data_IF_431233582349
#
_entry.id   IF_431233582349
#
_cell.length_a   1.000
_cell.length_b   1.000
_cell.length_c   1.000
_cell.angle_alpha   90.00
_cell.angle_beta   90.00
_cell.angle_gamma   90.00
#
_symmetry.space_group_name_H-M   'P 1'
#
loop_
_entity.id
_entity.type
_entity.pdbx_description
1 polymer ?
#
# COMPACT_ATOMS: atom_id res chain seq x y z
N UNK A 1 6.77 -15.71 8.49
CA UNK A 1 6.14 -16.99 9.77
C UNK A 1 5.73 -16.42 10.89
N UNK A 2 5.34 -16.88 11.66
CA UNK A 2 4.35 -16.41 12.90
C UNK A 2 4.85 -17.49 13.93
N UNK A 3 4.89 -16.76 15.14
CA UNK A 3 5.19 -17.46 16.59
C UNK A 3 4.28 -16.43 17.12
N UNK A 4 3.55 -17.58 18.21
CA UNK A 4 2.60 -17.42 19.39
C UNK A 4 3.41 -17.46 20.43
N UNK A 5 3.46 -15.89 21.24
CA UNK A 5 4.23 -15.88 22.65
C UNK A 5 3.18 -17.01 23.53
N UNK A 6 4.04 -17.55 23.79
CA UNK A 6 3.61 -17.98 25.00
C UNK A 6 5.12 -17.86 26.39
N UNK A 7 4.78 -17.41 27.31
CA UNK A 7 5.62 -17.18 27.98
C UNK A 7 6.78 -18.09 29.02
N UNK A 8 6.92 -19.17 28.39
CA UNK A 8 7.61 -20.06 28.46
C UNK A 8 9.07 -19.93 27.99
N UNK A 9 9.51 -18.85 27.27
CA UNK A 9 11.08 -18.75 26.61
C UNK A 9 10.57 -19.32 25.43
N UNK A 10 9.95 -20.60 24.64
CA UNK A 10 10.07 -21.19 23.25
C UNK A 10 9.26 -19.66 22.31
N UNK A 11 8.80 -19.30 22.48
CA UNK A 11 8.36 -17.94 21.53
C UNK A 11 9.64 -17.25 20.94
N UNK A 12 10.56 -16.91 21.94
CA UNK A 12 12.02 -16.42 21.67
C UNK A 12 12.70 -17.56 20.35
N UNK A 13 12.51 -18.58 20.98
CA UNK A 13 13.39 -20.00 20.34
C UNK A 13 12.65 -19.47 19.08
N UNK A 14 11.68 -19.70 18.46
CA UNK A 14 11.09 -20.01 17.26
C UNK A 14 10.95 -18.61 16.99
N UNK A 15 11.56 -17.49 17.19
CA UNK A 15 11.70 -16.21 16.33
C UNK A 15 13.03 -16.90 15.94
N UNK A 16 13.63 -16.87 16.79
CA UNK A 16 15.55 -16.87 16.33
C UNK A 16 15.59 -17.84 15.11
N UNK A 17 15.15 -19.05 15.32
CA UNK A 17 14.58 -19.74 13.96
C UNK A 17 13.85 -19.64 13.07
N UNK A 18 12.55 -18.51 13.03
CA UNK A 18 12.61 -18.04 12.19
C UNK A 18 13.23 -17.21 11.47
N UNK A 19 13.41 -16.41 12.05
CA UNK A 19 14.47 -15.22 11.40
C UNK A 19 16.04 -15.67 10.54
N UNK A 20 16.54 -16.58 11.28
CA UNK A 20 17.19 -17.73 11.07
C UNK A 20 17.46 -18.45 9.77
N UNK A 21 15.73 -18.91 9.58
CA UNK A 21 15.74 -19.77 8.21
C UNK A 21 15.32 -18.17 7.22
N UNK A 22 14.86 -17.34 7.28
CA UNK A 22 14.51 -16.27 6.61
C UNK A 22 15.77 -15.75 5.82
N UNK A 23 16.73 -15.59 6.91
CA UNK A 23 17.71 -14.79 6.40
C UNK A 23 17.67 -13.25 7.40
N UNK A 24 18.59 -12.97 8.01
CA UNK A 24 18.68 -11.23 7.76
C UNK A 24 19.29 -10.25 7.08
N UNK A 25 18.34 -9.54 6.38
CA UNK A 25 17.33 -8.37 7.37
C UNK A 25 15.72 -9.06 7.62
N UNK A 26 15.59 -8.71 8.51
CA UNK A 26 13.52 -9.59 8.74
C UNK A 26 13.21 -8.20 9.33
N UNK A 27 12.02 -8.27 9.19
CA UNK A 27 11.14 -7.10 9.38
C UNK A 27 10.21 -8.18 10.82
N UNK A 28 10.25 -7.42 11.76
CA UNK A 28 9.22 -7.82 13.04
C UNK A 28 8.56 -7.59 13.07
N UNK A 29 6.86 -8.12 13.17
CA UNK A 29 6.01 -7.09 13.19
C UNK A 29 5.19 -7.39 14.23
N UNK A 30 4.60 -6.90 15.45
CA UNK A 30 3.42 -7.37 16.27
C UNK A 30 2.06 -7.34 16.12
N UNK A 31 1.18 -9.29 16.03
CA UNK A 31 0.28 -8.87 15.59
C UNK A 31 -0.61 -8.16 16.30
N UNK A 32 -1.82 -7.98 15.67
CA UNK A 32 -2.99 -6.88 15.26
C UNK A 32 -2.56 -5.12 15.61
N UNK A 33 -1.27 -5.36 15.23
CA UNK A 33 -0.66 -3.77 15.07
C UNK A 33 -1.40 -2.84 14.43
N UNK A 34 -2.12 -1.76 14.24
CA UNK A 34 -2.49 -1.07 13.30
C UNK A 34 -1.32 0.43 13.16
N UNK A 35 -1.55 0.63 12.07
CA UNK A 35 -0.72 1.78 11.76
C UNK A 35 0.91 2.00 11.53
N UNK A 36 1.23 0.47 11.16
CA UNK A 36 2.78 0.26 11.44
C UNK A 36 3.85 0.27 12.84
N UNK A 37 2.32 0.49 14.27
CA UNK A 37 3.10 0.55 15.23
C UNK A 37 3.36 -1.01 15.95
N UNK A 38 4.84 -1.05 15.90
CA UNK A 38 5.33 -2.25 17.39
C UNK A 38 5.76 -2.79 15.63
N UNK A 39 6.26 -2.29 14.27
CA UNK A 39 7.50 -2.93 13.56
C UNK A 39 8.42 -2.52 13.59
N UNK A 40 9.47 -2.97 13.47
CA UNK A 40 10.93 -2.74 13.08
C UNK A 40 11.71 -3.87 12.04
N UNK A 41 13.01 -3.56 11.33
CA UNK A 41 13.58 -4.27 11.11
C UNK A 41 14.77 -4.68 11.51
N UNK A 42 15.18 -5.26 11.62
CA UNK A 42 16.33 -6.33 12.37
C UNK A 42 17.60 -6.30 11.18
N UNK A 43 18.77 -6.02 11.68
CA UNK A 43 20.15 -6.21 9.85
C UNK A 43 20.65 -6.85 10.54
N UNK A 44 20.26 -7.41 12.49
CA UNK A 44 21.95 -7.93 13.05
C UNK A 44 20.77 -8.54 14.10
N UNK A 45 21.82 -9.70 14.83
CA UNK A 45 20.98 -10.18 15.90
C UNK A 45 20.96 -9.86 16.87
N UNK A 46 21.59 -9.05 17.36
CA UNK A 46 21.64 -8.37 18.52
C UNK A 46 20.61 -7.11 18.79
N UNK A 47 20.27 -6.85 17.11
CA UNK A 47 18.97 -5.58 17.11
C UNK A 47 17.61 -6.60 16.93
N UNK A 48 18.23 -7.95 16.40
CA UNK A 48 16.93 -8.60 16.58
C UNK A 48 16.87 -9.13 17.93
N UNK A 49 17.02 -9.27 19.15
CA UNK A 49 17.68 -9.40 20.58
C UNK A 49 16.88 -8.61 21.25
N UNK A 50 17.12 -6.93 20.73
CA UNK A 50 16.44 -6.07 21.86
C UNK A 50 15.11 -5.73 21.42
N UNK A 51 15.05 -5.77 20.11
CA UNK A 51 13.59 -5.81 19.55
C UNK A 51 12.55 -6.55 19.99
N UNK A 52 12.50 -7.98 20.09
CA UNK A 52 12.28 -8.66 20.58
C UNK A 52 11.39 -8.41 22.14
N UNK A 53 12.58 -7.91 23.39
CA UNK A 53 12.74 -7.53 24.56
C UNK A 53 11.18 -6.47 24.43
N UNK A 54 10.86 -5.45 23.58
CA UNK A 54 10.56 -4.39 23.51
C UNK A 54 8.74 -4.75 22.85
N UNK A 55 9.26 -5.61 22.15
CA UNK A 55 7.57 -6.27 21.24
C UNK A 55 6.85 -7.37 21.82
N UNK A 56 7.56 -7.81 22.42
CA UNK A 56 6.91 -9.18 23.47
C UNK A 56 6.59 -8.59 24.97
N UNK A 57 7.08 -7.33 24.93
CA UNK A 57 5.99 -6.36 26.38
C UNK A 57 4.91 -5.94 25.47
N UNK A 58 4.55 -5.61 24.78
CA UNK A 58 3.30 -5.35 24.18
C UNK A 58 2.41 -6.10 23.27
N UNK A 59 2.98 -7.11 22.90
CA UNK A 59 2.32 -7.83 22.03
C UNK A 59 2.23 -9.54 22.37
N UNK A 60 1.26 -10.69 22.39
CA UNK A 60 1.58 -11.73 22.52
C UNK A 60 1.87 -12.84 21.47
N UNK A 61 1.89 -11.81 20.30
CA UNK A 61 2.31 -12.47 18.87
C UNK A 61 3.19 -11.70 18.02
N UNK A 62 4.00 -12.41 17.50
CA UNK A 62 4.77 -11.58 16.75
C UNK A 62 5.42 -12.62 15.15
N UNK A 63 4.78 -11.51 14.13
CA UNK A 63 5.47 -11.84 12.39
C UNK A 63 6.85 -11.27 12.59
N UNK A 64 7.36 -12.41 11.72
CA UNK A 64 8.89 -12.82 11.23
C UNK A 64 8.87 -12.84 9.92
N UNK A 65 9.24 -11.53 8.96
CA UNK A 65 9.41 -11.18 7.72
C UNK A 65 10.13 -11.03 7.21
N UNK A 66 10.26 -11.90 5.79
CA UNK A 66 11.29 -11.21 4.59
C UNK A 66 11.70 -9.32 4.33
N UNK A 67 12.79 -8.46 4.56
CA UNK A 67 12.45 -8.07 4.75
C UNK A 67 12.54 -7.13 3.07
N UNK A 68 11.92 -6.55 2.80
CA UNK A 68 11.52 -5.76 1.33
C UNK A 68 12.37 -4.54 1.63
N UNK A 69 13.20 -4.26 2.45
CA UNK A 69 13.54 -2.92 2.25
C UNK A 69 14.48 -2.06 1.01
N UNK A 70 13.58 -1.22 0.61
CA UNK A 70 14.66 -0.55 -0.96
C UNK A 70 14.08 -1.35 -2.26
N UNK A 71 13.07 -2.21 -2.21
CA UNK A 71 11.71 -2.53 -2.84
C UNK A 71 11.01 -1.51 -3.36
N UNK A 72 10.63 -1.64 -4.55
CA UNK A 72 9.81 -0.38 -4.81
C UNK A 72 8.45 -0.66 -4.51
N UNK A 73 7.47 0.37 -4.02
CA UNK A 73 6.30 0.19 -3.36
C UNK A 73 5.22 0.65 -4.54
N UNK A 74 3.96 -0.18 -5.06
CA UNK A 74 3.23 -0.23 -6.01
C UNK A 74 1.92 -0.29 -5.64
N UNK A 75 0.67 0.56 -6.05
CA UNK A 75 -0.22 0.64 -5.32
C UNK A 75 -1.19 0.66 -6.63
N UNK A 76 -2.72 -0.48 -6.73
CA UNK A 76 -3.58 -0.13 -7.47
C UNK A 76 -5.00 0.02 -6.94
N UNK A 77 -5.50 1.12 -7.74
CA UNK A 77 -6.80 1.40 -7.23
C UNK A 77 -7.86 0.52 -7.96
N UNK A 78 -8.63 -0.36 -7.44
CA UNK A 78 -9.48 -1.18 -8.57
C UNK A 78 -10.88 -1.43 -8.07
N UNK A 79 -11.75 -1.46 -8.96
CA UNK A 79 -13.13 -1.07 -8.19
C UNK A 79 -13.65 -2.70 -9.03
N UNK A 80 -14.93 -3.22 -8.48
CA UNK A 80 -15.16 -4.84 -8.95
C UNK A 80 -16.95 -4.50 -8.55
N UNK A 81 -17.59 -5.37 -9.38
CA UNK A 81 -19.33 -5.16 -9.06
C UNK A 81 -19.30 -6.96 -9.32
N UNK A 82 -20.81 -7.76 -8.48
CA UNK A 82 -21.14 -8.63 -8.33
C UNK A 82 -20.82 -10.05 -9.19
N UNK A 83 -21.06 -9.05 -10.43
CA UNK A 83 -20.79 -9.86 -12.26
C UNK A 83 -19.33 -10.53 -12.36
N UNK A 84 -18.19 -9.62 -11.69
CA UNK A 84 -17.12 -9.94 -11.65
C UNK A 84 -16.42 -9.10 -13.29
N UNK A 85 -17.39 -7.94 -12.89
CA UNK A 85 -16.49 -6.86 -14.33
C UNK A 85 -15.32 -6.35 -13.35
N UNK A 86 -14.69 -6.10 -13.53
CA UNK A 86 -13.23 -5.65 -12.98
C UNK A 86 -12.08 -4.39 -13.90
N UNK A 87 -12.15 -2.91 -13.15
CA UNK A 87 -11.15 -2.18 -13.62
C UNK A 87 -10.58 -1.65 -12.47
N UNK A 88 -9.48 -1.76 -13.14
CA UNK A 88 -7.94 -0.45 -12.27
C UNK A 88 -8.32 0.77 -13.01
N UNK A 89 -8.53 1.35 -11.67
CA UNK A 89 -8.52 2.87 -12.06
C UNK A 89 -7.59 3.62 -12.13
N UNK A 90 -6.39 3.20 -11.22
CA UNK A 90 -4.83 4.14 -11.30
C UNK A 90 -4.08 2.96 -10.68
N UNK A 91 -2.94 3.38 -11.42
CA UNK A 91 -1.61 3.15 -10.67
C UNK A 91 -0.72 3.56 -10.39
N UNK A 92 -0.20 3.62 -8.71
CA UNK A 92 0.65 4.65 -8.27
C UNK A 92 1.89 3.96 -7.74
N UNK A 93 3.21 4.74 -7.70
CA UNK A 93 4.38 4.93 -7.29
C UNK A 93 4.59 5.66 -6.00
N UNK A 94 4.66 5.00 -5.12
CA UNK A 94 5.80 5.58 -3.87
C UNK A 94 6.82 5.83 -4.25
N UNK A 95 7.63 7.02 -3.41
CA UNK A 95 9.06 7.41 -4.18
C UNK A 95 9.88 7.03 -3.21
N UNK A 96 9.59 6.88 -1.89
CA UNK A 96 9.82 6.19 -0.90
C UNK A 96 10.02 4.53 -1.23
N UNK A 97 11.31 4.10 -0.85
CA UNK A 97 11.06 2.71 -0.78
C UNK A 97 10.37 1.98 0.41
N UNK A 98 9.91 0.76 0.34
CA UNK A 98 9.62 -0.13 1.30
C UNK A 98 10.26 0.15 2.66
N UNK A 99 9.41 0.01 3.37
CA UNK A 99 10.27 0.45 4.78
C UNK A 99 9.32 1.88 5.36
N UNK A 100 9.30 2.73 4.99
CA UNK A 100 8.56 4.33 4.93
C UNK A 100 6.26 3.66 4.42
N UNK A 101 5.63 4.42 5.47
CA UNK A 101 4.44 4.06 5.31
C UNK A 101 3.68 4.88 4.03
N UNK A 102 3.17 4.03 3.75
CA UNK A 102 2.60 4.77 2.47
C UNK A 102 1.65 6.39 2.50
N UNK A 103 1.23 6.64 3.61
CA UNK A 103 0.86 7.81 4.33
C UNK A 103 1.93 9.07 4.19
N UNK A 104 2.96 8.59 4.58
CA UNK A 104 4.70 9.28 4.69
C UNK A 104 4.73 9.32 3.28
N UNK A 105 4.57 8.35 2.38
CA UNK A 105 5.55 8.43 0.98
C UNK A 105 5.16 9.78 0.19
N UNK A 106 5.88 10.48 -0.70
CA UNK A 106 5.62 10.91 -1.75
C UNK A 106 5.52 10.22 -2.78
N UNK A 107 4.26 10.38 -3.69
CA UNK A 107 3.02 9.56 -4.55
C UNK A 107 3.18 10.06 -6.00
N UNK A 108 3.71 9.53 -7.25
CA UNK A 108 3.27 9.63 -8.22
C UNK A 108 1.82 8.89 -9.12
N UNK A 109 1.42 9.65 -9.33
CA UNK A 109 0.20 8.50 -10.51
C UNK A 109 0.31 9.50 -12.14
N UNK A 110 0.50 8.99 -13.22
CA UNK A 110 0.64 7.11 -13.19
C UNK A 110 1.94 6.46 -12.64
N UNK A 111 2.32 5.66 -12.19
CA UNK A 111 3.94 5.08 -12.09
C UNK A 111 4.55 5.37 -13.15
N UNK A 112 5.94 5.98 -12.41
CA UNK A 112 6.84 6.15 -13.25
C UNK A 112 8.13 5.51 -13.84
N UNK A 113 8.34 4.41 -12.88
CA UNK A 113 9.70 3.27 -13.09
C UNK A 113 9.01 2.11 -13.75
N UNK A 114 7.72 1.70 -13.63
CA UNK A 114 7.17 0.71 -14.36
C UNK A 114 7.55 0.61 -16.09
N UNK A 115 8.24 -0.46 -16.38
CA UNK A 115 8.15 -1.12 -17.57
C UNK A 115 6.66 -1.50 -17.93
N UNK A 116 6.25 -1.90 -19.30
CA UNK A 116 4.86 -2.31 -19.97
C UNK A 116 4.92 -4.03 -19.33
N UNK A 117 5.71 -4.63 -19.36
CA UNK A 117 5.51 -6.05 -19.02
C UNK A 117 5.23 -5.66 -16.70
N UNK A 118 5.94 -5.37 -16.18
CA UNK A 118 6.16 -5.06 -14.53
C UNK A 118 4.39 -4.48 -14.63
N UNK A 119 3.94 -3.46 -15.36
CA UNK A 119 2.65 -3.20 -15.50
C UNK A 119 1.19 -4.02 -15.48
N UNK A 120 1.29 -4.86 -16.57
CA UNK A 120 0.55 -5.38 -16.99
C UNK A 120 0.68 -6.70 -16.15
N UNK A 121 1.81 -6.96 -15.60
CA UNK A 121 1.85 -8.51 -14.40
C UNK A 121 0.98 -7.82 -13.21
N UNK A 122 1.36 -6.82 -12.42
CA UNK A 122 0.83 -6.36 -11.54
C UNK A 122 -0.91 -6.27 -11.45
N UNK A 123 -1.43 -5.41 -13.01
CA UNK A 123 -2.63 -5.20 -12.91
C UNK A 123 -3.30 -6.24 -12.75
N UNK A 124 -2.66 -7.32 -14.18
CA UNK A 124 -3.46 -8.67 -13.77
C UNK A 124 -3.63 -9.34 -12.62
N UNK A 125 -2.30 -9.20 -11.73
CA UNK A 125 -2.66 -9.74 -9.79
C UNK A 125 -3.62 -8.90 -9.15
N UNK A 126 -3.76 -7.78 -9.48
CA UNK A 126 -4.67 -7.08 -9.04
C UNK A 126 -6.17 -7.67 -9.06
N UNK A 127 -6.23 -7.68 -10.62
CA UNK A 127 -7.51 -8.00 -11.33
C UNK A 127 -8.11 -9.41 -10.41
N UNK A 128 -7.03 -10.34 -10.33
CA UNK A 128 -7.38 -11.70 -10.14
C UNK A 128 -7.32 -12.05 -8.45
N UNK A 129 -6.60 -10.99 -7.33
CA UNK A 129 -6.82 -11.04 -6.51
C UNK A 129 -8.12 -10.59 -5.52
N UNK A 130 -8.80 -9.42 -6.46
CA UNK A 130 -10.31 -8.68 -5.90
C UNK A 130 -11.28 -9.73 -6.47
N UNK A 131 -10.86 -10.45 -7.61
CA UNK A 131 -12.19 -11.59 -8.33
C UNK A 131 -12.23 -13.25 -7.44
N UNK A 132 -10.78 -13.10 -6.95
CA UNK A 132 -10.54 -14.29 -5.39
C UNK A 132 -11.20 -13.78 -4.12
N UNK A 133 -11.02 -12.86 -3.83
CA UNK A 133 -11.61 -12.67 -2.85
C UNK A 133 -13.36 -12.21 -2.49
N UNK A 134 -13.77 -12.02 -3.65
CA UNK A 134 -15.09 -11.67 -3.94
C UNK A 134 -15.14 -10.44 -3.69
N UNK A 135 -14.57 -9.45 -3.51
CA UNK A 135 -14.70 -8.29 -2.94
C UNK A 135 -15.78 -7.04 -4.03
N UNK A 136 -16.78 -6.78 -3.41
CA UNK A 136 -17.48 -5.80 -4.91
C UNK A 136 -17.48 -4.41 -3.69
N UNK A 137 -17.30 -3.31 -4.87
CA UNK A 137 -17.01 -2.12 -4.53
C UNK A 137 -15.17 -1.70 -4.96
N UNK A 138 -14.93 -0.75 -4.07
CA UNK A 138 -13.23 -0.38 -4.40
C UNK A 138 -12.57 -1.24 -3.48
N UNK A 139 -11.21 -1.28 -3.89
CA UNK A 139 -10.08 -2.15 -3.35
C UNK A 139 -8.53 -2.05 -3.61
N UNK A 140 -8.05 -0.84 -2.82
CA UNK A 140 -6.33 -0.69 -2.81
C UNK A 140 -5.76 -1.67 -2.98
N UNK A 141 -4.64 -2.09 -3.74
CA UNK A 141 -3.75 -3.52 -3.70
C UNK A 141 -2.13 -2.48 -3.86
N UNK A 142 -1.78 -3.17 -2.63
CA UNK A 142 -0.03 -2.33 -2.33
C UNK A 142 0.99 -4.13 -2.97
N UNK A 143 1.79 -3.63 -3.82
CA UNK A 143 2.87 -4.23 -4.25
C UNK A 143 4.10 -4.01 -3.61
N UNK A 144 4.95 -4.78 -3.26
CA UNK A 144 6.34 -5.13 -3.42
C UNK A 144 7.07 -5.62 -4.45
N UNK A 145 7.91 -4.58 -5.19
CA UNK A 145 8.01 -5.18 -6.67
C UNK A 145 9.62 -5.01 -6.67
N UNK A 146 10.21 -6.07 -6.47
CA UNK A 146 12.15 -5.96 -6.38
C UNK A 146 12.74 -5.28 -7.93
N UNK A 147 13.65 -3.79 -7.82
CA UNK A 147 14.55 -3.33 -8.56
C UNK A 147 15.10 -4.08 -9.79
N UNK A 148 15.43 -5.29 -9.45
CA UNK A 148 16.35 -5.81 -10.07
C UNK A 148 15.27 -7.08 -11.25
N UNK A 149 14.34 -7.43 -10.58
CA UNK A 149 13.73 -8.63 -11.16
C UNK A 149 12.03 -8.11 -11.32
N UNK A 150 11.46 -9.28 -11.68
CA UNK A 150 10.19 -9.17 -12.34
C UNK A 150 9.17 -9.81 -10.83
N UNK A 151 10.05 -9.84 -9.55
CA UNK A 151 9.75 -10.63 -7.96
C UNK A 151 9.34 -9.50 -7.74
N UNK A 152 7.67 -10.05 -7.22
CA UNK A 152 7.10 -8.86 -6.42
C UNK A 152 6.07 -9.71 -5.11
N UNK A 153 5.89 -9.12 -3.72
CA UNK A 153 5.08 -9.09 -3.06
C UNK A 153 3.84 -8.74 -2.70
N UNK A 154 2.89 -9.21 -3.08
CA UNK A 154 1.36 -8.81 -2.45
C UNK A 154 1.26 -7.80 -0.86
N UNK A 155 1.80 -7.11 -0.37
CA UNK A 155 1.27 -6.34 1.09
C UNK A 155 0.17 -6.50 1.56
N UNK A 156 -0.50 -5.79 1.33
CA UNK A 156 -1.93 -5.37 1.51
C UNK A 156 -2.97 -5.52 0.55
N UNK A 157 -3.94 -6.00 0.82
CA UNK A 157 -5.52 -5.39 -0.01
C UNK A 157 -6.48 -4.77 1.26
N UNK A 158 -6.45 -3.57 0.87
CA UNK A 158 -7.77 -2.70 1.26
C UNK A 158 -8.59 -2.66 0.70
N UNK A 159 -9.91 -3.54 1.30
CA UNK A 159 -11.26 -3.50 0.50
C UNK A 159 -12.00 -2.91 0.94
N UNK A 160 -11.56 -1.36 1.03
CA UNK A 160 -12.18 -0.04 1.71
C UNK A 160 -11.31 0.92 0.73
N UNK A 161 -12.36 2.16 0.88
CA UNK A 161 -11.91 3.70 0.01
C UNK A 161 -10.62 4.28 1.66
N UNK A 162 -9.73 4.83 0.40
CA UNK A 162 -8.58 5.84 1.59
C UNK A 162 -8.13 6.75 0.93
N UNK A 163 -7.05 6.94 1.81
CA UNK A 163 -6.12 8.49 1.04
C UNK A 163 -5.71 8.35 -0.25
N UNK A 164 -5.15 6.76 -0.71
CA UNK A 164 -5.11 6.87 -2.10
C UNK A 164 -6.17 6.57 -3.24
N UNK A 165 -7.38 6.11 -2.90
CA UNK A 165 -8.80 6.10 -3.68
C UNK A 165 -9.06 7.35 -3.49
N UNK A 166 -8.84 8.94 -2.58
CA UNK A 166 -8.56 10.21 -2.58
C UNK A 166 -8.60 10.81 -3.97
N UNK A 167 -6.93 10.49 -3.92
CA UNK A 167 -5.76 10.69 -4.96
C UNK A 167 -5.78 10.54 -6.48
N UNK A 168 -6.33 8.80 -6.29
CA UNK A 168 -6.79 7.82 -7.37
C UNK A 168 -8.04 9.07 -8.16
N UNK A 169 -9.36 9.15 -7.26
CA UNK A 169 -10.10 9.94 -8.21
C UNK A 169 -9.82 11.45 -8.49
N UNK A 170 -9.08 12.30 -8.02
CA UNK A 170 -8.43 13.58 -8.21
C UNK A 170 -7.12 13.11 -9.25
N UNK A 171 -6.76 12.48 -9.12
CA UNK A 171 -5.91 12.20 -10.35
C UNK A 171 -6.42 11.27 -11.86
N UNK A 172 -7.39 10.79 -11.54
CA UNK A 172 -8.08 10.36 -13.12
C UNK A 172 -9.17 10.95 -13.53
N UNK A 173 -9.76 11.92 -12.45
CA UNK A 173 -11.52 12.23 -12.69
C UNK A 173 -12.38 10.71 -12.44
N UNK A 174 -11.75 9.57 -12.02
CA UNK A 174 -13.00 8.58 -12.10
C UNK A 174 -13.50 8.75 -10.43
N UNK A 175 -15.03 9.03 -10.47
CA UNK A 175 -15.11 9.08 -8.88
C UNK A 175 -15.60 8.00 -8.48
N UNK A 176 -14.71 7.54 -7.35
CA UNK A 176 -14.82 6.12 -6.86
C UNK A 176 -14.96 5.73 -5.71
N UNK A 177 -15.53 7.03 -5.01
CA UNK A 177 -16.54 6.57 -3.83
C UNK A 177 -17.78 6.71 -4.40
N UNK A 178 -18.20 7.52 -5.50
CA UNK A 178 -19.57 7.46 -6.06
C UNK A 178 -19.52 5.95 -6.61
N UNK A 179 -18.90 5.55 -7.44
CA UNK A 179 -19.08 4.20 -8.30
C UNK A 179 -19.17 3.13 -7.55
N UNK A 180 -18.08 3.02 -6.10
CA UNK A 180 -17.86 2.12 -5.03
C UNK A 180 -19.44 1.80 -4.50
N UNK A 181 -19.98 3.09 -3.80
CA UNK A 181 -21.33 3.10 -3.00
C UNK A 181 -22.14 2.03 -4.27
N UNK A 182 -22.38 2.68 -5.67
CA UNK A 182 -23.05 1.93 -6.56
C UNK A 182 -23.17 0.87 -6.38
N UNK A 183 -22.02 -0.17 -6.98
CA UNK A 183 -21.50 -0.98 -6.57
C UNK A 183 -22.35 -2.07 -5.40
N UNK A 184 -21.85 -1.71 -4.07
CA UNK A 184 -22.16 -2.24 -3.08
C UNK A 184 -23.48 -2.24 -2.89
N UNK A 185 -24.77 -1.18 -3.48
CA UNK A 185 -25.64 -1.01 -3.83
C UNK A 185 -26.28 -2.23 -4.82
N UNK A 186 -26.00 -3.39 -5.58
CA UNK A 186 -26.20 -4.03 -6.76
C UNK A 186 -26.32 -3.35 -7.87
N UNK A 187 -25.54 -2.20 -7.95
CA UNK A 187 -25.19 -2.30 -9.67
C UNK A 187 -24.47 -2.74 -10.33
N UNK A 188 -24.64 -2.60 -11.68
CA UNK A 188 -23.18 -3.29 -12.59
C UNK A 188 -22.56 -2.03 -12.91
N UNK A 189 -21.51 -2.19 -13.14
CA UNK A 189 -19.92 -1.87 -13.67
C UNK A 189 -20.51 -1.25 -15.22
N UNK A 190 -20.82 -2.12 -15.93
CA UNK A 190 -21.61 -2.05 -17.38
C UNK A 190 -22.96 -1.50 -17.59
N UNK A 191 -23.27 -1.13 -16.52
CA UNK A 191 -24.81 -0.32 -16.52
C UNK A 191 -24.70 0.96 -16.78
N UNK A 192 -23.58 1.31 -15.22
CA UNK A 192 -23.20 2.61 -14.66
C UNK A 192 -22.58 3.23 -15.62
N UNK A 193 -23.59 4.71 -15.98
CA UNK A 193 -22.98 6.15 -16.63
C UNK A 193 -21.92 6.37 -15.89
N UNK A 194 -20.96 6.70 -17.34
CA UNK A 194 -19.75 7.91 -16.79
C UNK A 194 -20.13 8.91 -15.93
N UNK A 195 -19.99 9.41 -14.67
CA UNK A 195 -20.42 10.22 -14.19
C UNK A 195 -19.95 11.54 -14.41
N UNK A 196 -19.04 12.15 -15.55
CA UNK A 196 -18.38 12.97 -16.00
C UNK A 196 -19.02 13.16 -17.84
N UNK A 197 -18.81 12.12 -18.19
CA UNK A 197 -19.12 12.62 -19.66
C UNK A 197 -21.23 12.06 -20.31
N UNK A 198 -21.41 12.11 -19.09
CA UNK A 198 -22.20 11.08 -19.25
C UNK A 198 -22.91 10.51 -20.43
N UNK A 199 -22.07 9.93 -21.32
CA UNK A 199 -22.23 9.29 -22.91
C UNK A 199 -22.03 7.94 -23.07
N UNK A 200 -21.06 7.83 -21.76
CA UNK A 200 -20.30 6.60 -22.30
C UNK A 200 -20.38 5.57 -20.80
N UNK A 201 -20.11 5.05 -20.07
CA UNK A 201 -20.23 3.52 -19.08
C UNK A 201 -18.58 3.94 -18.02
N UNK A 202 -19.18 3.64 -16.85
CA UNK A 202 -18.04 3.81 -15.89
C UNK A 202 -16.99 2.59 -15.71
N UNK A 203 -17.48 1.22 -16.87
CA UNK A 203 -16.63 0.20 -17.52
C UNK A 203 -15.85 0.56 -18.05
N UNK A 204 -14.38 1.56 -17.87
CA UNK A 204 -13.43 1.77 -18.50
C UNK A 204 -11.91 2.25 -17.41
N UNK A 205 -11.13 1.74 -17.92
CA UNK A 205 -9.54 2.33 -17.34
C UNK A 205 -9.05 3.39 -18.18
N UNK A 206 -9.37 4.64 -16.93
CA UNK A 206 -8.25 5.83 -17.11
C UNK A 206 -7.22 5.47 -17.20
N UNK A 207 -7.01 6.84 -18.97
CA UNK A 207 -5.66 6.75 -18.97
C UNK A 207 -4.97 8.48 -18.74
N UNK A 208 -3.70 8.44 -17.98
CA UNK A 208 -3.21 9.57 -17.53
C UNK A 208 -1.87 10.45 -19.05
N UNK A 209 -2.24 11.04 -19.33
CA UNK A 209 -1.19 11.94 -19.88
C UNK A 209 -0.54 13.06 -19.80
N UNK A 210 -0.57 12.93 -18.27
CA UNK A 210 0.23 14.16 -17.23
C UNK A 210 0.02 12.96 -16.12
N UNK A 211 1.43 13.74 -15.09
CA UNK A 211 1.68 13.82 -13.84
C UNK A 211 1.08 14.24 -12.58
N UNK A 212 0.56 13.70 -11.95
CA UNK A 212 0.51 13.78 -10.46
C UNK A 212 0.94 13.40 -9.26
N UNK A 213 1.76 14.55 -8.38
CA UNK A 213 2.56 14.23 -7.68
C UNK A 213 1.58 14.71 -6.43
N UNK A 214 1.49 13.78 -5.66
CA UNK A 214 1.26 14.02 -3.89
C UNK A 214 2.11 13.76 -2.88
N UNK A 215 2.24 15.04 -2.28
CA UNK A 215 3.54 15.14 -1.16
C UNK A 215 2.60 15.38 0.08
N UNK A 216 3.02 14.36 1.39
CA UNK A 216 2.32 14.27 2.59
C UNK A 216 2.43 15.93 3.63
N UNK A 217 1.75 16.02 4.45
CA UNK A 217 2.06 16.96 5.30
C UNK A 217 2.52 16.75 6.74
N UNK A 218 3.61 16.90 7.01
CA UNK A 218 4.04 16.43 8.62
C UNK A 218 3.70 17.91 9.78
N UNK A 219 3.42 17.59 10.91
CA UNK A 219 3.23 18.86 11.61
C UNK A 219 3.95 18.14 12.98
N UNK A 220 5.18 17.57 12.90
CA UNK A 220 5.60 17.13 13.77
C UNK A 220 5.79 17.36 15.38
N UNK A 221 6.02 18.90 14.59
CA UNK A 221 6.93 19.84 15.74
C UNK A 221 5.91 20.58 17.02
N UNK A 222 4.70 20.22 16.66
CA UNK A 222 3.58 20.34 17.56
C UNK A 222 3.71 19.70 18.75
N UNK A 223 3.97 18.14 18.58
CA UNK A 223 3.85 17.42 19.54
C UNK A 223 5.66 16.93 20.20
N UNK A 224 5.50 17.36 21.44
CA UNK A 224 7.04 17.40 21.55
C UNK A 224 7.40 15.85 22.11
N UNK A 225 6.21 15.20 22.28
CA UNK A 225 6.59 13.39 22.21
C UNK A 225 6.51 12.66 21.38
N UNK A 226 6.48 13.00 20.25
CA UNK A 226 6.59 12.63 18.80
C UNK A 226 7.58 12.55 18.25
N UNK A 227 8.44 11.46 18.18
CA UNK A 227 10.14 11.11 17.12
C UNK A 227 9.84 11.74 15.79
N UNK A 228 9.92 12.71 15.70
CA UNK A 228 10.03 13.11 13.95
C UNK A 228 10.95 12.90 12.89
N UNK A 229 11.12 11.45 13.27
CA UNK A 229 11.92 10.33 11.88
C UNK A 229 10.46 9.73 11.13
N UNK A 230 10.85 9.80 9.80
CA UNK A 230 9.65 9.46 9.23
C UNK A 230 9.95 7.57 9.22
N UNK A 231 8.84 6.89 9.29
CA UNK A 231 9.00 5.30 8.85
C UNK A 231 8.14 4.98 8.85
N UNK A 232 7.68 3.43 9.52
CA UNK A 232 6.99 2.66 9.22
C UNK A 232 5.47 3.32 9.66
N UNK A 233 5.19 4.18 11.02
CA UNK A 233 3.96 4.37 11.36
C UNK A 233 3.77 5.40 10.85
N UNK A 234 2.45 5.64 10.55
CA UNK A 234 1.54 6.85 10.00
C UNK A 234 1.70 8.26 10.61
N UNK A 235 2.26 9.10 10.32
CA UNK A 235 1.93 10.28 11.07
C UNK A 235 2.25 11.48 10.24
N UNK A 236 1.55 12.12 9.08
CA UNK A 236 1.16 12.72 8.50
C UNK A 236 -0.15 13.31 8.61
N UNK A 237 -0.77 14.64 8.69
CA UNK A 237 -2.00 15.25 9.49
C UNK A 237 -2.72 15.33 7.42
N UNK A 238 -2.01 15.94 6.73
CA UNK A 238 -2.92 16.25 5.42
C UNK A 238 -1.67 15.80 4.25
N UNK A 239 -2.11 16.08 3.19
CA UNK A 239 -1.14 16.27 1.76
C UNK A 239 -1.68 17.37 0.92
N UNK A 240 -0.37 17.35 -0.25
CA UNK A 240 -0.87 18.83 -0.86
C UNK A 240 -0.62 17.27 -2.22
N UNK A 241 -1.63 18.12 -3.12
CA UNK A 241 -1.85 17.31 -4.78
C UNK A 241 -1.43 18.56 -5.36
N UNK A 242 -0.30 18.38 -6.94
CA UNK A 242 -0.31 18.77 -8.05
C UNK A 242 -0.25 18.41 -8.86
N UNK A 243 -0.51 18.71 -10.39
CA UNK A 243 -0.85 18.52 -11.42
C UNK A 243 0.53 18.76 -12.59
N UNK A 244 1.20 18.09 -13.15
CA UNK A 244 2.05 18.77 -14.40
C UNK A 244 1.77 17.64 -15.74
N UNK A 245 2.66 18.17 -16.15
CA UNK A 245 3.15 17.83 -17.55
C UNK A 245 3.66 16.59 -17.66
N UNK A 246 4.89 16.35 -17.01
CA UNK A 246 5.93 15.20 -16.57
C UNK A 246 5.90 15.68 -14.60
N UNK A 247 6.68 14.60 -14.37
CA UNK A 247 6.86 14.28 -12.75
C UNK A 247 7.85 15.77 -12.52
N UNK A 248 8.74 16.10 -13.05
CA UNK A 248 9.98 16.91 -12.76
C UNK A 248 8.84 18.56 -12.27
N UNK A 249 7.63 19.19 -13.59
CA UNK A 249 6.99 20.14 -13.42
C UNK A 249 5.56 19.95 -11.88
N UNK A 250 5.14 18.86 -12.24
CA UNK A 250 4.75 18.18 -10.82
C UNK A 250 4.94 18.78 -9.56
N UNK A 251 6.47 18.27 -9.10
CA UNK A 251 7.01 18.23 -8.34
C UNK A 251 7.31 19.34 -7.60
N UNK A 252 7.60 20.10 -8.77
CA UNK A 252 7.69 21.75 -8.18
C UNK A 252 6.68 22.61 -8.14
N UNK A 253 5.80 22.40 -8.26
CA UNK A 253 4.25 22.70 -7.64
C UNK A 253 4.01 22.68 -6.66
#
# INVERSE_FOLDING_TARGET
>A
EHADFDRSGSALDEVRAAAKRIGLPVMLRGAFALGGMGSTICKSEAELEESLKTIFAQVSQVLVEESLEGWKEIEYEVVADADGNCVTVCNMENLDPMGVHTGESIVVAPSQTLNNHEYHLLREVAIRTIRHLGIVGECNIQYALDPQSDTYRVIEVNARLSRSSALASKATGYPLAYIATKLALGHSLVELPNAVTRRTKAFFEPALDYCVVKIPRWDLEKFSQVKTSIGSSMKSVGEVMAIGRDFLEALQK
#
